data_IF_093963401327
#
_entry.id   IF_093963401327
#
_cell.length_a   1.000
_cell.length_b   1.000
_cell.length_c   1.000
_cell.angle_alpha   90.00
_cell.angle_beta   90.00
_cell.angle_gamma   90.00
#
_symmetry.space_group_name_H-M   'P 1'
#
loop_
_entity.id
_entity.type
_entity.pdbx_description
1 polymer ?
#
# COMPACT_ATOMS: atom_id res chain seq x y z
N UNK A 1 13.70 1.42 8.63
CA UNK A 1 12.82 1.47 7.40
C UNK A 1 12.32 0.07 6.89
N UNK A 2 11.41 -0.60 7.03
CA UNK A 2 10.48 -1.77 6.23
C UNK A 2 10.27 -1.58 4.62
N UNK A 3 10.13 -2.38 4.41
CA UNK A 3 9.78 -2.22 3.53
C UNK A 3 9.00 -3.92 2.72
N UNK A 4 7.96 -3.66 2.18
CA UNK A 4 7.15 -5.09 2.31
C UNK A 4 6.12 -5.08 1.65
N UNK A 5 5.16 -5.73 0.93
CA UNK A 5 4.00 -5.82 0.12
C UNK A 5 2.74 -7.10 0.45
N UNK A 6 1.65 -6.58 0.36
CA UNK A 6 0.18 -8.04 0.25
C UNK A 6 -0.41 -7.50 -0.82
N UNK A 7 -0.59 -9.16 -1.09
CA UNK A 7 -1.68 -8.91 -2.39
C UNK A 7 -3.21 -8.88 -1.40
N UNK A 8 -4.60 -8.38 -1.79
CA UNK A 8 -5.57 -8.66 -2.05
C UNK A 8 -6.56 -9.12 -3.25
N UNK A 9 -6.90 -10.71 -2.69
CA UNK A 9 -7.50 -11.02 -4.20
C UNK A 9 -8.69 -10.38 -3.71
N UNK A 10 -9.38 -9.55 -3.25
CA UNK A 10 -10.63 -8.72 -3.68
C UNK A 10 -10.64 -7.79 -4.19
N UNK A 11 -11.91 -7.24 -4.76
CA UNK A 11 -12.07 -6.64 -5.54
C UNK A 11 -12.56 -4.90 -4.18
N UNK A 12 -12.42 -3.09 -4.45
CA UNK A 12 -12.97 -2.91 -3.78
C UNK A 12 -14.55 -2.65 -3.58
N UNK A 13 -15.50 -2.54 -2.40
CA UNK A 13 -16.76 -2.42 -2.27
C UNK A 13 -17.20 -1.65 -2.81
N UNK A 14 -16.80 -0.25 -3.33
CA UNK A 14 -16.96 1.04 -3.81
C UNK A 14 -17.58 0.95 -5.25
N UNK A 15 -17.56 2.15 -6.10
CA UNK A 15 -17.93 2.37 -7.49
C UNK A 15 -16.71 1.81 -8.31
N UNK A 16 -15.67 1.80 -7.36
CA UNK A 16 -14.13 1.61 -8.63
C UNK A 16 -14.00 0.02 -7.87
N UNK A 17 -15.18 -1.46 -7.52
CA UNK A 17 -14.75 -2.46 -7.82
C UNK A 17 -13.94 -2.84 -9.59
N UNK A 18 -14.26 -2.42 -10.06
CA UNK A 18 -14.42 -2.44 -11.69
C UNK A 18 -12.81 -2.26 -11.47
N UNK A 19 -11.80 -1.70 -10.54
CA UNK A 19 -10.25 -1.80 -10.65
C UNK A 19 -9.59 -3.20 -10.34
N UNK A 20 -10.62 -3.92 -9.95
CA UNK A 20 -10.02 -5.55 -9.61
C UNK A 20 -9.03 -5.43 -8.32
N UNK A 21 -8.33 -6.58 -8.40
CA UNK A 21 -7.90 -7.00 -7.20
C UNK A 21 -6.26 -5.76 -6.87
N UNK A 22 -6.01 -5.99 -5.79
CA UNK A 22 -4.32 -4.95 -5.69
C UNK A 22 -3.35 -5.50 -4.79
N UNK A 23 -2.57 -4.81 -5.54
CA UNK A 23 -1.18 -4.95 -4.38
C UNK A 23 -0.81 -3.86 -3.69
N UNK A 24 -0.41 -3.88 -2.49
CA UNK A 24 -0.49 -3.08 -1.24
C UNK A 24 1.16 -3.01 -1.05
N UNK A 25 1.80 -2.18 -1.06
CA UNK A 25 3.58 -1.45 -0.26
C UNK A 25 3.48 -0.86 0.44
N UNK A 26 4.22 -1.09 1.49
CA UNK A 26 4.59 -0.22 2.44
C UNK A 26 5.82 0.38 2.92
N UNK A 27 6.41 1.55 2.64
CA UNK A 27 7.68 1.51 3.97
C UNK A 27 6.67 2.32 5.47
N UNK A 28 7.49 1.47 6.37
CA UNK A 28 7.42 1.43 7.52
C UNK A 28 8.84 2.03 8.59
N UNK A 29 8.68 2.87 9.46
CA UNK A 29 9.54 3.26 9.96
C UNK A 29 9.71 1.84 11.52
N UNK A 30 10.94 2.29 12.21
CA UNK A 30 11.06 1.24 12.95
C UNK A 30 10.16 0.74 14.32
N UNK A 31 9.27 1.79 14.58
CA UNK A 31 8.10 1.91 15.38
C UNK A 31 7.17 0.94 14.15
N UNK A 32 7.48 0.32 13.42
CA UNK A 32 6.28 -0.18 12.40
C UNK A 32 4.89 0.90 11.99
N UNK A 33 5.35 2.25 12.30
CA UNK A 33 4.05 3.67 11.54
C UNK A 33 4.77 3.44 9.94
N UNK A 34 3.48 3.14 9.43
CA UNK A 34 3.14 3.37 7.95
C UNK A 34 3.53 5.12 7.31
N UNK A 35 4.55 5.03 6.78
CA UNK A 35 4.98 6.52 6.49
C UNK A 35 4.68 6.44 4.89
N UNK A 36 4.57 5.60 4.27
CA UNK A 36 4.06 5.67 2.91
C UNK A 36 3.40 4.69 2.46
N UNK A 37 2.54 4.51 1.66
CA UNK A 37 1.61 3.34 0.87
C UNK A 37 1.58 3.71 -0.63
N UNK A 38 1.80 2.14 -1.64
CA UNK A 38 1.47 2.41 -3.06
C UNK A 38 0.45 1.62 -2.94
N UNK A 39 -0.78 1.25 -3.42
CA UNK A 39 -1.75 0.75 -3.64
C UNK A 39 -1.61 0.49 -5.45
N UNK A 40 -1.39 -0.71 -5.96
CA UNK A 40 -1.12 -1.35 -7.69
C UNK A 40 -2.72 -2.20 -7.61
N UNK A 41 -3.43 -1.17 -9.13
CA UNK A 41 -4.48 -2.48 -9.09
C UNK A 41 -4.47 -2.98 -9.61
N UNK A 42 -5.15 -4.21 -10.47
CA UNK A 42 -5.05 -4.60 -11.58
C UNK A 42 -5.57 -4.54 -12.60
N UNK A 43 -6.28 -3.02 -13.26
CA UNK A 43 -6.40 -2.33 -14.38
C UNK A 43 -5.08 -1.22 -14.10
N UNK A 44 -3.98 -1.21 -13.81
CA UNK A 44 -2.80 -0.54 -13.33
C UNK A 44 -3.24 0.70 -13.10
N UNK A 45 -4.12 1.04 -12.31
CA UNK A 45 -4.46 2.56 -11.38
C UNK A 45 -3.33 2.05 -10.51
N UNK A 46 -2.61 3.19 -10.00
CA UNK A 46 -1.81 3.34 -8.45
C UNK A 46 -2.44 4.66 -7.77
N UNK A 47 -2.47 4.31 -6.74
CA UNK A 47 -2.55 5.01 -5.30
C UNK A 47 -1.45 5.37 -4.79
N UNK A 48 -1.20 6.68 -4.13
CA UNK A 48 0.23 6.93 -2.88
C UNK A 48 -0.06 7.71 -2.05
N UNK A 49 -0.01 7.01 -0.66
CA UNK A 49 -0.17 8.46 0.57
C UNK A 49 1.15 8.47 0.99
N UNK A 50 1.20 9.62 1.62
CA UNK A 50 2.85 10.31 2.71
C UNK A 50 2.30 10.91 3.67
N UNK A 51 2.62 11.30 4.37
CA UNK A 51 2.09 12.57 5.52
C UNK A 51 1.98 13.51 4.77
N UNK A 52 2.64 14.14 3.12
CA UNK A 52 2.59 15.26 2.83
C UNK A 52 0.92 15.32 2.11
N UNK A 53 0.65 13.81 2.11
CA UNK A 53 -1.04 13.06 0.92
C UNK A 53 -1.56 12.05 1.87
N UNK A 54 -2.45 12.76 2.71
CA UNK A 54 -3.01 11.72 3.57
C UNK A 54 -3.89 10.64 3.24
N UNK A 55 -4.88 11.80 2.34
CA UNK A 55 -6.22 10.90 1.24
C UNK A 55 -6.50 11.53 0.47
N UNK A 56 -7.27 10.91 -0.21
CA UNK A 56 -8.12 11.67 -2.20
C UNK A 56 -9.43 10.86 -1.78
N UNK A 57 -9.97 10.62 -2.96
CA UNK A 57 -10.94 10.57 -3.17
C UNK A 57 -11.15 8.78 -3.64
N UNK A 58 -9.83 8.09 -3.66
CA UNK A 58 -9.66 6.64 -4.06
C UNK A 58 -9.22 5.96 -2.84
N UNK A 59 -9.07 6.78 -1.37
CA UNK A 59 -8.59 5.98 -0.10
C UNK A 59 -7.87 7.01 0.96
N UNK A 60 -6.82 6.36 1.05
CA UNK A 60 -5.84 7.10 2.09
C UNK A 60 -4.46 5.95 2.80
N UNK A 61 -3.75 6.83 3.56
CA UNK A 61 -2.51 6.36 3.95
C UNK A 61 -2.82 5.49 5.37
N UNK A 62 -2.53 4.63 5.22
CA UNK A 62 -2.95 3.45 6.23
C UNK A 62 -2.43 3.89 7.65
N UNK A 63 -3.76 3.88 8.65
CA UNK A 63 -3.27 4.96 10.15
C UNK A 63 -2.75 3.78 10.91
N UNK A 64 -1.62 3.73 11.45
CA UNK A 64 -1.23 3.04 13.00
C UNK A 64 -0.17 1.97 12.26
N UNK A 65 0.23 1.16 12.96
CA UNK A 65 1.37 0.26 12.61
C UNK A 65 1.01 -1.05 12.04
N UNK A 66 1.69 -1.16 11.18
CA UNK A 66 1.49 -2.55 10.50
C UNK A 66 2.96 -3.43 10.39
N UNK A 67 2.76 -4.62 10.65
CA UNK A 67 4.20 -5.14 10.08
C UNK A 67 4.21 -6.42 9.24
N UNK A 68 4.45 -6.80 8.50
CA UNK A 68 4.94 -8.06 7.58
C UNK A 68 4.16 -9.23 8.45
N UNK A 69 4.18 -9.37 9.46
CA UNK A 69 3.29 -10.42 9.76
C UNK A 69 2.14 -10.31 10.32
N UNK A 70 1.50 -9.05 10.15
CA UNK A 70 -0.30 -8.54 10.50
C UNK A 70 -0.35 -9.00 9.41
N UNK A 71 0.02 -8.58 8.00
CA UNK A 71 -0.60 -9.15 6.62
C UNK A 71 -0.57 -9.82 5.71
N UNK A 72 0.38 -10.83 6.56
CA UNK A 72 0.99 -12.06 5.65
C UNK A 72 1.83 -11.40 4.81
N UNK A 73 2.60 -10.44 4.27
CA UNK A 73 3.21 -10.02 3.06
C UNK A 73 4.46 -10.60 3.22
N UNK A 74 5.08 -10.00 1.44
CA UNK A 74 6.33 -9.80 1.10
C UNK A 74 7.17 -9.02 1.29
N UNK A 75 8.48 -9.61 1.52
CA UNK A 75 9.62 -8.89 1.94
C UNK A 75 9.81 -8.14 0.45
N UNK A 76 10.15 -6.79 0.38
CA UNK A 76 10.07 -5.94 -0.70
C UNK A 76 11.43 -5.00 -0.65
N UNK A 77 12.12 -5.30 -1.55
CA UNK A 77 13.53 -4.16 -1.32
C UNK A 77 12.97 -2.63 -1.65
N UNK A 78 13.97 -1.55 -0.94
CA UNK A 78 13.80 -0.59 -1.43
C UNK A 78 14.42 0.31 -2.48
N UNK A 79 15.09 -0.40 -3.38
CA UNK A 79 14.83 -0.13 -4.97
C UNK A 79 13.44 -0.32 -5.24
N UNK A 80 13.35 -1.38 -4.99
CA UNK A 80 11.60 -1.78 -5.94
C UNK A 80 10.83 -0.80 -5.56
N UNK A 81 10.40 -0.91 -4.45
CA UNK A 81 9.36 -0.05 -3.91
C UNK A 81 9.77 1.76 -4.51
N UNK A 82 10.94 1.86 -4.84
CA UNK A 82 10.99 3.23 -5.22
C UNK A 82 11.44 3.68 -6.56
N UNK A 83 11.08 2.24 -7.21
CA UNK A 83 10.80 2.31 -8.71
C UNK A 83 8.95 2.63 -9.14
N UNK A 84 8.32 2.13 -8.05
CA UNK A 84 6.80 2.07 -8.19
C UNK A 84 6.31 3.33 -7.32
N UNK A 85 6.96 4.05 -6.07
CA UNK A 85 6.85 5.45 -6.10
C UNK A 85 7.07 6.45 -7.08
#
# INVERSE_FOLDING_TARGET
>A
MKYFSQFWDENRDDEYADWGTSTWYFETNDADEVLKQITVYKNEKVTKYNEDHLEDEFGGLCEGTLTIDDCDGDIVSKEDFYKLW
#
